data_IF_032750601737
#
_entry.id   IF_032750601737
#
_cell.length_a   1.000
_cell.length_b   1.000
_cell.length_c   1.000
_cell.angle_alpha   90.00
_cell.angle_beta   90.00
_cell.angle_gamma   90.00
#
_symmetry.space_group_name_H-M   'P 1'
#
loop_
_entity.id
_entity.type
_entity.pdbx_description
1 polymer ?
#
# COMPACT_ATOMS: atom_id res chain seq x y z
N UNK A 1 12.48 13.63 46.06
CA UNK A 1 13.52 15.06 45.98
C UNK A 1 14.56 13.54 45.12
N UNK A 2 15.00 12.49 45.92
CA UNK A 2 15.88 11.89 45.35
C UNK A 2 15.41 11.14 44.13
N UNK A 3 13.69 10.71 43.79
CA UNK A 3 13.18 9.88 43.27
C UNK A 3 13.07 10.74 42.17
N UNK A 4 12.94 12.01 42.05
CA UNK A 4 12.71 12.92 40.96
C UNK A 4 14.29 13.27 40.27
N UNK A 5 15.39 13.57 41.11
CA UNK A 5 16.70 13.54 40.68
C UNK A 5 16.92 12.36 39.59
N UNK A 6 16.62 10.98 40.11
CA UNK A 6 16.73 9.96 39.42
C UNK A 6 16.25 9.64 37.96
N UNK A 7 14.85 9.62 37.88
CA UNK A 7 13.90 9.89 37.06
C UNK A 7 14.11 11.35 35.93
N UNK A 8 14.48 12.20 36.21
CA UNK A 8 15.32 13.37 35.66
C UNK A 8 16.38 13.09 34.65
N UNK A 9 17.57 12.32 35.69
CA UNK A 9 18.51 11.31 35.13
C UNK A 9 18.34 10.77 33.80
N UNK A 10 17.25 9.66 34.09
CA UNK A 10 16.53 8.68 33.46
C UNK A 10 15.61 9.28 32.41
N UNK A 11 15.18 10.37 32.60
CA UNK A 11 14.96 11.22 30.81
C UNK A 11 15.65 11.53 30.21
N UNK A 12 16.72 12.49 30.95
CA UNK A 12 17.75 13.11 29.55
C UNK A 12 18.75 11.86 29.07
N UNK A 13 19.04 10.81 29.69
CA UNK A 13 19.66 9.81 29.41
C UNK A 13 18.59 9.10 27.78
N UNK A 14 17.20 9.07 28.10
CA UNK A 14 16.47 8.56 27.10
C UNK A 14 16.03 9.17 25.89
N UNK A 15 16.09 10.81 26.47
CA UNK A 15 15.50 11.81 25.24
C UNK A 15 16.52 12.45 24.59
N UNK A 16 18.10 11.67 24.54
CA UNK A 16 19.58 12.15 24.25
C UNK A 16 19.49 13.90 24.68
N UNK A 17 19.10 14.75 25.61
CA UNK A 17 19.29 15.74 26.06
C UNK A 17 20.67 16.31 26.23
N UNK A 18 20.99 17.11 25.61
CA UNK A 18 22.15 18.18 25.08
C UNK A 18 22.69 18.79 26.81
N UNK A 19 23.72 18.80 26.57
CA UNK A 19 24.93 19.26 27.57
C UNK A 19 24.28 20.90 27.98
N UNK A 20 24.05 21.72 27.13
CA UNK A 20 23.29 22.80 27.51
C UNK A 20 22.24 22.75 28.17
N UNK A 21 20.99 21.55 27.66
CA UNK A 21 19.63 21.82 28.80
C UNK A 21 19.97 21.41 29.87
N UNK A 22 21.35 20.38 30.23
CA UNK A 22 21.48 20.27 31.35
C UNK A 22 22.34 21.04 32.38
N UNK A 23 23.37 21.56 31.76
CA UNK A 23 23.67 22.70 32.78
C UNK A 23 22.98 23.46 33.46
N UNK A 24 21.68 24.12 33.27
CA UNK A 24 20.62 24.67 34.00
C UNK A 24 20.81 23.52 35.62
N UNK A 25 21.14 22.61 35.75
CA UNK A 25 20.63 21.72 36.91
C UNK A 25 21.89 21.25 36.97
N UNK A 26 23.12 21.95 36.93
CA UNK A 26 24.84 21.31 37.21
C UNK A 26 24.24 21.03 39.01
N UNK A 27 24.05 22.08 39.50
CA UNK A 27 23.62 21.67 41.19
C UNK A 27 23.07 20.43 41.40
N UNK A 28 22.18 20.20 40.73
CA UNK A 28 21.39 18.88 40.86
C UNK A 28 22.27 17.74 40.87
N UNK A 29 23.05 17.72 39.44
CA UNK A 29 23.62 16.63 38.86
C UNK A 29 25.00 16.50 39.92
N UNK A 30 25.32 17.52 40.39
CA UNK A 30 26.91 17.39 41.13
C UNK A 30 26.37 16.97 42.47
N UNK A 31 24.84 16.86 43.09
CA UNK A 31 24.95 15.83 44.24
C UNK A 31 24.47 14.82 44.11
N UNK A 32 24.07 13.90 43.36
CA UNK A 32 23.97 12.65 42.45
C UNK A 32 24.98 11.73 42.76
N UNK A 33 26.06 12.62 41.92
CA UNK A 33 27.33 12.36 41.92
C UNK A 33 28.18 11.72 43.29
N UNK A 34 28.00 12.75 43.89
CA UNK A 34 28.76 13.16 45.37
C UNK A 34 27.76 13.49 46.25
N UNK A 35 27.14 12.10 46.79
CA UNK A 35 26.25 12.32 48.23
C UNK A 35 26.94 12.59 49.53
N UNK A 36 28.39 12.28 49.44
CA UNK A 36 28.81 12.41 51.17
C UNK A 36 29.35 13.83 51.30
N UNK A 37 29.18 14.70 49.90
CA UNK A 37 29.45 16.20 50.53
C UNK A 37 27.91 16.73 50.51
N UNK A 38 27.62 16.51 52.09
CA UNK A 38 26.65 16.91 53.01
C UNK A 38 25.40 18.50 52.24
N UNK A 39 24.38 18.19 52.79
CA UNK A 39 23.01 18.81 52.36
C UNK A 39 23.49 20.50 53.11
N UNK A 40 24.92 21.23 52.78
CA UNK A 40 25.16 22.27 53.52
C UNK A 40 25.22 23.53 52.44
N UNK A 41 25.09 23.11 51.37
CA UNK A 41 24.54 24.75 50.72
C UNK A 41 22.96 25.00 50.33
N UNK A 42 23.18 25.99 51.43
CA UNK A 42 21.61 26.48 51.52
C UNK A 42 20.90 26.81 49.89
N UNK A 43 19.86 26.05 49.71
CA UNK A 43 19.55 27.04 47.97
C UNK A 43 19.42 25.58 47.52
N UNK A 44 19.77 24.03 47.32
CA UNK A 44 19.52 23.05 47.11
C UNK A 44 18.11 22.22 46.90
N UNK A 45 17.89 22.26 48.37
CA UNK A 45 16.39 22.42 48.69
C UNK A 45 15.93 23.33 48.64
N UNK A 46 15.63 24.57 48.27
CA UNK A 46 14.85 25.86 47.85
C UNK A 46 13.61 25.12 46.79
N UNK A 47 12.66 25.74 47.24
CA UNK A 47 11.11 25.59 46.55
C UNK A 47 11.67 25.75 45.37
N UNK A 48 12.18 27.09 45.07
CA UNK A 48 12.17 27.54 43.54
C UNK A 48 12.92 25.99 42.80
N UNK A 49 14.17 25.40 43.14
CA UNK A 49 14.87 24.44 42.82
C UNK A 49 14.23 23.17 42.77
N UNK A 50 12.98 23.21 43.42
CA UNK A 50 12.21 21.72 43.05
C UNK A 50 10.89 22.37 42.26
N UNK A 51 10.61 23.46 42.16
CA UNK A 51 9.70 23.44 41.21
C UNK A 51 10.22 23.40 39.79
N UNK A 52 11.37 23.83 39.57
CA UNK A 52 12.30 23.95 38.48
C UNK A 52 12.38 22.27 37.79
N UNK A 53 12.69 21.33 38.59
CA UNK A 53 13.01 20.08 38.54
C UNK A 53 11.66 19.31 38.27
N UNK A 54 10.61 19.68 38.90
CA UNK A 54 9.39 19.22 38.64
C UNK A 54 9.04 19.37 36.80
N UNK A 55 9.03 21.04 36.88
CA UNK A 55 8.82 21.07 35.60
C UNK A 55 9.48 21.04 34.26
N UNK A 56 10.80 20.43 34.45
CA UNK A 56 11.81 20.06 33.31
C UNK A 56 11.22 18.38 33.67
N UNK A 57 11.06 17.90 34.41
CA UNK A 57 10.44 16.52 34.37
C UNK A 57 8.72 16.11 33.49
N UNK A 58 7.99 17.59 33.74
CA UNK A 58 6.63 17.23 33.16
C UNK A 58 7.24 17.92 31.38
N UNK A 59 7.87 18.85 31.22
CA UNK A 59 8.41 18.81 29.91
C UNK A 59 9.01 17.94 29.21
N UNK A 60 10.10 17.19 29.86
CA UNK A 60 10.69 15.94 29.15
C UNK A 60 9.60 14.58 28.92
N UNK A 61 8.48 14.69 29.48
CA UNK A 61 7.51 13.49 29.71
C UNK A 61 6.31 13.76 28.86
N UNK A 62 5.90 15.07 28.49
CA UNK A 62 5.63 15.95 27.38
C UNK A 62 6.12 15.45 26.18
N UNK A 63 7.45 15.88 25.92
CA UNK A 63 8.61 16.03 24.72
C UNK A 63 8.58 14.32 24.00
N UNK A 64 8.87 12.85 25.34
CA UNK A 64 8.68 11.74 25.02
C UNK A 64 7.25 11.26 24.59
N UNK A 65 5.96 11.77 25.32
CA UNK A 65 4.38 11.51 24.74
C UNK A 65 4.84 11.92 23.37
N UNK A 66 4.71 13.15 23.25
CA UNK A 66 5.10 13.54 21.24
C UNK A 66 5.61 13.21 20.36
N UNK A 67 7.12 12.80 20.88
CA UNK A 67 8.09 11.94 20.33
C UNK A 67 7.62 10.41 19.50
N UNK A 68 6.95 9.74 21.32
CA UNK A 68 6.50 8.37 20.98
C UNK A 68 4.77 8.78 19.95
N UNK A 69 4.11 9.32 19.94
CA UNK A 69 2.82 9.86 19.35
C UNK A 69 3.31 9.89 18.09
N UNK A 70 4.32 10.36 17.57
CA UNK A 70 5.28 10.77 15.89
C UNK A 70 5.11 9.29 15.85
N UNK A 71 6.14 8.40 16.52
CA UNK A 71 6.84 7.18 16.22
C UNK A 71 5.93 6.44 16.05
N UNK A 72 4.77 6.42 16.98
CA UNK A 72 3.30 5.07 16.26
C UNK A 72 2.38 5.72 15.17
N UNK A 73 2.36 7.00 14.64
CA UNK A 73 1.82 7.43 13.54
C UNK A 73 2.80 7.23 12.60
N UNK A 74 4.13 6.77 12.16
CA UNK A 74 4.80 6.67 10.98
C UNK A 74 4.99 5.28 11.05
N UNK A 75 4.94 4.40 11.95
CA UNK A 75 5.01 3.12 11.87
C UNK A 75 3.83 2.55 11.53
N UNK A 76 2.15 3.33 11.71
CA UNK A 76 1.03 2.97 11.06
C UNK A 76 1.15 3.08 10.03
N UNK A 77 1.74 4.05 9.22
CA UNK A 77 1.69 4.48 8.37
C UNK A 77 2.51 3.57 7.14
N UNK A 78 3.59 2.75 7.81
CA UNK A 78 4.43 1.45 7.29
C UNK A 78 3.52 0.72 7.23
N UNK A 79 2.72 0.47 8.25
CA UNK A 79 1.97 -0.57 8.17
C UNK A 79 0.47 -1.12 6.88
N UNK A 80 0.42 0.58 7.15
CA UNK A 80 -1.05 0.45 5.94
C UNK A 80 -0.50 0.45 4.56
N UNK A 81 1.03 1.36 4.78
CA UNK A 81 1.71 1.06 2.97
C UNK A 81 1.82 -0.61 2.71
N UNK A 82 1.88 -1.49 3.43
CA UNK A 82 2.48 -2.61 3.10
C UNK A 82 1.19 -3.48 3.03
N UNK A 83 0.16 -3.09 4.02
CA UNK A 83 -1.06 -4.33 3.74
C UNK A 83 -1.68 -3.26 2.54
N UNK A 84 -2.08 -2.29 1.67
CA UNK A 84 -2.12 -1.81 0.76
C UNK A 84 -1.61 -2.16 -0.71
N UNK A 85 0.16 -2.51 -0.38
CA UNK A 85 0.63 -2.95 -1.27
C UNK A 85 0.98 -4.26 -1.92
N UNK A 86 0.35 -5.10 -0.75
CA UNK A 86 -0.05 -6.60 -0.29
C UNK A 86 -1.34 -7.27 -0.52
N UNK A 87 -2.46 -5.92 -0.91
CA UNK A 87 -3.70 -6.29 -1.19
C UNK A 87 -4.46 -7.38 0.20
N UNK A 88 -3.35 -6.83 1.87
CA UNK A 88 -4.16 -7.37 3.04
C UNK A 88 -5.74 -6.42 3.51
N UNK A 89 -6.11 -6.88 4.13
CA UNK A 89 -7.11 -6.17 5.19
C UNK A 89 -6.14 -6.08 6.13
N UNK A 90 -5.93 -4.63 6.64
CA UNK A 90 -5.79 -4.03 7.75
C UNK A 90 -6.27 -4.68 8.79
N UNK A 91 -5.31 -5.12 10.11
CA UNK A 91 -6.34 -4.91 11.32
C UNK A 91 -7.10 -4.07 11.67
N UNK A 92 -7.91 -3.67 12.26
CA UNK A 92 -9.32 -2.82 12.90
C UNK A 92 -8.56 -2.52 13.63
N UNK A 93 -8.10 -3.51 14.82
CA UNK A 93 -7.59 -2.99 15.98
C UNK A 93 -6.40 -2.00 16.08
N UNK A 94 -6.04 -1.92 14.73
CA UNK A 94 -4.99 -0.79 14.53
C UNK A 94 -5.73 0.54 13.84
N UNK A 95 -6.80 0.85 13.51
CA UNK A 95 -7.11 2.04 12.91
C UNK A 95 -7.06 3.76 13.50
N UNK A 96 -6.37 4.12 12.64
CA UNK A 96 -6.18 5.11 13.52
C UNK A 96 -6.90 6.16 14.28
N UNK A 97 -8.63 6.43 13.80
CA UNK A 97 -8.98 6.61 14.35
C UNK A 97 -9.08 6.19 16.13
N UNK A 98 -9.45 4.97 16.00
CA UNK A 98 -9.95 4.17 17.47
C UNK A 98 -8.47 4.28 18.06
N UNK A 99 -6.93 4.01 17.79
CA UNK A 99 -5.87 4.04 18.43
C UNK A 99 -5.40 5.58 18.87
N UNK A 100 -5.90 6.10 17.98
CA UNK A 100 -5.27 8.05 18.01
C UNK A 100 -6.40 8.41 19.61
N UNK A 101 -7.49 8.24 19.48
CA UNK A 101 -8.70 8.35 21.05
C UNK A 101 -8.08 7.59 22.22
N UNK A 102 -7.52 6.29 22.01
CA UNK A 102 -7.02 5.64 22.98
C UNK A 102 -5.90 6.17 23.61
N UNK A 103 -5.16 6.82 22.87
CA UNK A 103 -4.11 7.70 23.38
C UNK A 103 -4.30 8.54 24.04
N UNK A 104 -4.90 9.31 23.56
CA UNK A 104 -5.59 11.06 24.46
C UNK A 104 -6.22 10.74 25.14
N UNK A 105 -7.07 9.61 25.45
CA UNK A 105 -7.61 9.05 26.80
C UNK A 105 -6.96 8.70 27.96
N UNK A 106 -5.59 8.90 27.11
CA UNK A 106 -4.72 7.70 28.29
C UNK A 106 -4.60 6.53 28.56
N UNK A 107 -5.23 5.33 28.02
CA UNK A 107 -6.12 4.61 28.22
C UNK A 107 -5.02 3.50 27.77
N UNK A 108 -4.09 3.53 26.79
CA UNK A 108 -3.43 2.52 26.42
C UNK A 108 -1.87 3.00 26.43
N UNK A 109 -0.43 2.51 26.71
CA UNK A 109 0.60 3.23 27.25
C UNK A 109 1.03 3.34 25.33
N UNK A 110 1.46 4.51 24.66
CA UNK A 110 1.86 4.11 23.54
C UNK A 110 2.89 3.53 23.32
N UNK A 111 3.86 2.99 24.26
CA UNK A 111 5.14 2.15 24.12
C UNK A 111 4.76 0.29 23.73
N UNK A 112 3.91 0.17 24.78
CA UNK A 112 2.95 -1.49 23.97
C UNK A 112 2.47 -1.11 22.77
N UNK A 113 1.93 0.03 22.34
CA UNK A 113 0.76 -0.07 21.07
C UNK A 113 1.84 0.07 20.11
N UNK A 114 2.60 0.89 20.18
CA UNK A 114 4.13 0.47 19.50
C UNK A 114 4.68 -0.59 19.05
N UNK A 115 5.11 -1.78 20.17
CA UNK A 115 5.18 -3.26 19.67
C UNK A 115 4.82 -3.43 19.23
N UNK A 116 2.97 -3.49 19.88
CA UNK A 116 2.10 -4.16 19.25
C UNK A 116 1.86 -3.96 17.26
N UNK A 117 1.79 -2.52 17.09
CA UNK A 117 2.64 -2.39 15.71
C UNK A 117 3.55 -2.71 14.87
N UNK A 118 4.81 -2.72 15.54
CA UNK A 118 6.20 -3.48 15.07
C UNK A 118 5.80 -4.52 14.97
N UNK A 119 5.20 -5.84 15.75
CA UNK A 119 4.63 -6.81 15.53
C UNK A 119 3.93 -7.26 14.00
N UNK A 120 2.76 -6.29 14.22
CA UNK A 120 1.85 -6.72 12.74
C UNK A 120 3.03 -6.15 11.67
N UNK A 121 3.33 -5.04 11.72
CA UNK A 121 4.34 -5.15 10.15
C UNK A 121 5.27 -6.31 9.66
N UNK A 122 5.49 -6.88 10.88
CA UNK A 122 6.70 -8.20 10.55
C UNK A 122 6.07 -8.97 10.00
N UNK A 123 4.44 -9.43 10.73
CA UNK A 123 3.49 -10.42 10.30
C UNK A 123 2.99 -9.67 8.90
N UNK A 124 2.81 -8.69 8.48
CA UNK A 124 2.12 -8.58 7.29
C UNK A 124 3.49 -8.02 6.00
N UNK A 125 4.52 -8.04 6.35
CA UNK A 125 5.91 -8.22 5.85
C UNK A 125 5.75 -9.73 5.41
N UNK A 126 5.81 -10.54 6.45
CA UNK A 126 5.98 -12.09 5.88
C UNK A 126 5.00 -12.23 4.80
N UNK A 127 3.60 -11.93 5.10
CA UNK A 127 2.59 -12.29 4.52
C UNK A 127 2.45 -11.73 3.94
N UNK A 128 3.20 -10.51 3.39
CA UNK A 128 3.35 -10.07 1.43
C UNK A 128 4.51 -10.93 0.90
N UNK A 129 5.29 -11.30 1.45
CA UNK A 129 6.50 -12.38 0.61
C UNK A 129 5.67 -13.55 0.19
N UNK A 130 4.97 -14.11 1.72
CA UNK A 130 4.28 -15.15 0.85
C UNK A 130 3.29 -15.37 0.05
N UNK A 131 2.99 -14.22 0.07
CA UNK A 131 2.11 -13.47 -1.26
C UNK A 131 2.59 -13.43 -2.81
N UNK A 132 3.77 -12.89 -2.65
CA UNK A 132 4.56 -12.53 -4.10
C UNK A 132 4.46 -13.17 -5.16
N UNK A 133 4.80 -14.50 -5.11
CA UNK A 133 4.21 -15.52 -6.92
C UNK A 133 3.20 -15.15 -6.99
N UNK A 134 2.21 -15.42 -6.20
CA UNK A 134 0.60 -14.76 -6.66
C UNK A 134 0.40 -13.73 -7.42
N UNK A 135 0.98 -12.44 -6.74
CA UNK A 135 1.02 -11.82 -7.23
C UNK A 135 1.60 -10.87 -8.62
N UNK A 136 3.07 -11.77 -8.62
CA UNK A 136 3.67 -11.33 -9.73
C UNK A 136 2.99 -11.76 -10.60
N UNK A 137 1.86 -13.35 -10.77
CA UNK A 137 1.44 -13.79 -11.82
C UNK A 137 0.26 -13.10 -12.39
N UNK A 138 -0.52 -12.72 -11.17
CA UNK A 138 -1.93 -11.54 -11.41
C UNK A 138 -1.20 -10.43 -12.19
N UNK A 139 0.07 -9.99 -11.89
CA UNK A 139 0.47 -8.70 -12.49
C UNK A 139 0.82 -9.09 -14.24
N UNK A 140 1.41 -10.52 -14.52
CA UNK A 140 1.64 -10.53 -15.77
C UNK A 140 -0.04 -11.30 -16.14
N UNK A 141 -0.79 -11.50 -15.55
CA UNK A 141 -2.02 -12.10 -16.23
C UNK A 141 -2.73 -10.84 -16.63
N UNK A 142 -3.20 -9.43 -15.63
CA UNK A 142 -3.72 -8.38 -15.98
C UNK A 142 -2.54 -7.82 -17.47
N UNK A 143 -1.40 -7.87 -17.34
CA UNK A 143 -0.99 -7.25 -18.77
C UNK A 143 -1.54 -8.12 -20.14
N UNK A 144 -0.98 -9.30 -20.01
CA UNK A 144 -1.84 -10.16 -20.78
C UNK A 144 -3.25 -9.45 -21.57
N UNK A 145 -4.59 -9.10 -20.28
CA UNK A 145 -5.81 -8.86 -20.38
C UNK A 145 -5.61 -7.14 -20.87
N UNK A 146 -4.35 -6.66 -20.78
CA UNK A 146 -4.61 -5.25 -21.33
C UNK A 146 -4.16 -5.68 -22.68
N UNK A 147 -3.32 -6.05 -23.37
CA UNK A 147 -2.44 -6.88 -24.72
C UNK A 147 -4.16 -7.27 -25.34
N UNK A 148 -4.90 -8.17 -25.05
CA UNK A 148 -6.01 -8.45 -25.11
C UNK A 148 -7.01 -6.87 -25.56
N UNK A 149 -7.66 -6.11 -24.60
CA UNK A 149 -8.35 -5.30 -25.03
C UNK A 149 -7.54 -4.23 -25.81
N UNK A 150 -6.18 -4.24 -25.92
CA UNK A 150 -6.03 -2.85 -27.38
C UNK A 150 -5.94 -3.79 -28.42
N UNK A 151 -5.66 -4.64 -28.22
CA UNK A 151 -5.85 -5.94 -29.97
C UNK A 151 -7.77 -5.85 -30.33
N UNK A 152 -7.99 -5.98 -29.64
CA UNK A 152 -9.54 -5.49 -29.55
C UNK A 152 -10.09 -4.24 -30.23
N UNK A 153 -9.32 -2.81 -29.55
CA UNK A 153 -9.53 -1.75 -29.90
C UNK A 153 -8.66 -1.69 -31.26
N UNK A 154 -7.76 -2.44 -31.37
CA UNK A 154 -7.34 -2.25 -33.07
C UNK A 154 -7.86 -2.79 -34.03
N UNK A 155 -8.85 -4.26 -33.59
CA UNK A 155 -9.01 -4.34 -34.42
C UNK A 155 -10.18 -4.34 -34.89
N UNK A 156 -11.11 -2.80 -34.60
CA UNK A 156 -12.18 -2.29 -34.46
C UNK A 156 -11.39 -0.99 -35.74
N UNK A 157 -10.47 -0.45 -35.78
CA UNK A 157 -9.98 1.18 -35.80
C UNK A 157 -9.80 0.41 -37.50
N UNK A 158 -10.96 1.19 -38.64
CA UNK A 158 -11.42 1.55 -39.92
C UNK A 158 -9.73 1.57 -40.32
N UNK A 159 -8.89 2.31 -39.90
CA UNK A 159 -7.53 3.19 -40.21
C UNK A 159 -6.48 2.47 -40.19
N UNK A 160 -6.92 0.81 -39.47
CA UNK A 160 -5.56 -0.06 -39.51
C UNK A 160 -4.39 -0.23 -40.43
N UNK A 161 -5.48 -0.59 -41.46
CA UNK A 161 -4.30 -0.66 -43.08
C UNK A 161 -3.38 0.67 -43.60
N UNK A 162 -4.38 1.76 -42.79
CA UNK A 162 -3.47 3.16 -43.81
C UNK A 162 -2.08 3.16 -43.94
N UNK A 163 -1.50 3.17 -45.10
CA UNK A 163 -0.06 2.99 -45.51
C UNK A 163 1.21 4.20 -44.67
N UNK A 164 0.79 4.49 -43.39
CA UNK A 164 1.34 5.62 -42.31
C UNK A 164 2.73 4.72 -41.82
N UNK A 165 3.68 5.58 -41.61
CA UNK A 165 4.88 5.38 -41.01
C UNK A 165 4.54 5.00 -39.41
N UNK A 166 4.93 3.38 -39.17
CA UNK A 166 4.68 2.84 -37.93
C UNK A 166 3.82 1.52 -38.12
N UNK A 167 2.69 1.63 -39.27
CA UNK A 167 2.04 0.67 -39.94
C UNK A 167 2.14 -0.92 -39.35
N UNK A 168 3.32 -1.12 -39.53
CA UNK A 168 3.87 -2.61 -39.77
C UNK A 168 5.31 -2.84 -37.94
N UNK A 169 4.93 -1.35 -37.41
CA UNK A 169 4.91 -2.01 -35.90
C UNK A 169 3.59 -2.23 -35.50
N UNK A 170 2.76 -1.96 -35.37
CA UNK A 170 1.39 -2.11 -34.98
C UNK A 170 1.06 -3.61 -35.49
N UNK A 171 1.41 -3.76 -36.44
CA UNK A 171 0.94 -5.11 -36.92
C UNK A 171 1.69 -6.30 -36.43
N UNK A 172 3.20 -5.95 -36.13
CA UNK A 172 3.93 -6.72 -35.16
C UNK A 172 3.56 -7.15 -33.72
N UNK A 173 3.30 -5.90 -33.16
CA UNK A 173 2.76 -6.13 -31.93
C UNK A 173 0.99 -6.23 -31.98
N UNK A 174 0.17 -6.46 -32.91
CA UNK A 174 -0.90 -7.37 -32.91
C UNK A 174 -0.43 -8.64 -33.04
N UNK A 175 0.30 -9.19 -34.00
CA UNK A 175 0.97 -10.56 -33.66
C UNK A 175 1.31 -11.06 -32.33
N UNK A 176 1.94 -10.47 -31.88
CA UNK A 176 2.68 -10.68 -30.73
C UNK A 176 1.36 -10.99 -29.36
N UNK A 177 0.65 -10.06 -29.32
CA UNK A 177 -0.55 -9.85 -28.43
C UNK A 177 -2.20 -10.74 -29.27
N UNK A 178 -1.92 -11.42 -30.18
CA UNK A 178 -2.56 -12.88 -30.37
C UNK A 178 -2.23 -14.16 -29.81
N UNK A 179 -0.72 -14.07 -29.90
CA UNK A 179 0.29 -15.19 -29.16
C UNK A 179 -0.44 -15.16 -27.78
N UNK A 180 -0.25 -14.01 -26.97
CA UNK A 180 -0.58 -13.68 -26.33
C UNK A 180 -1.80 -14.13 -25.43
N UNK A 181 -3.03 -13.58 -26.36
CA UNK A 181 -4.27 -14.05 -25.96
C UNK A 181 -4.89 -15.31 -25.98
N UNK A 182 -3.83 -16.05 -26.75
CA UNK A 182 -4.07 -17.75 -26.56
C UNK A 182 -3.71 -17.96 -25.77
N UNK A 183 -2.71 -17.62 -24.57
CA UNK A 183 -1.81 -17.99 -23.83
C UNK A 183 -2.70 -17.36 -22.58
N UNK A 184 -3.31 -16.47 -22.18
CA UNK A 184 -4.43 -16.09 -20.91
C UNK A 184 -5.07 -16.97 -20.61
N UNK A 185 -5.69 -18.18 -21.27
CA UNK A 185 -6.37 -19.04 -20.50
C UNK A 185 -5.45 -20.19 -19.20
N UNK A 186 -4.55 -20.32 -19.78
CA UNK A 186 -3.30 -21.31 -18.99
C UNK A 186 -2.78 -20.82 -18.09
N UNK A 187 -2.28 -18.72 -18.23
CA UNK A 187 -1.95 -18.13 -17.19
C UNK A 187 -3.05 -17.95 -16.13
N UNK A 188 -3.87 -17.57 -16.64
CA UNK A 188 -5.23 -18.00 -15.45
C UNK A 188 -5.20 -19.20 -14.51
N UNK A 189 -5.62 -20.71 -15.26
CA UNK A 189 -5.67 -22.14 -14.35
C UNK A 189 -3.98 -21.91 -13.39
N UNK A 190 -3.18 -21.67 -13.93
CA UNK A 190 -1.96 -21.51 -13.34
C UNK A 190 -1.96 -20.99 -12.15
N UNK A 191 -2.72 -19.79 -12.35
CA UNK A 191 -2.58 -18.69 -10.74
C UNK A 191 -4.02 -19.00 -9.83
N UNK A 192 -5.41 -19.95 -10.43
CA UNK A 192 -5.93 -20.57 -9.74
C UNK A 192 -5.56 -21.43 -9.30
N UNK A 193 -4.52 -22.03 -9.27
CA UNK A 193 -4.18 -23.87 -8.65
C UNK A 193 -2.70 -23.39 -8.01
N UNK A 194 -2.44 -22.11 -8.31
CA UNK A 194 -1.05 -21.67 -7.02
C UNK A 194 -1.99 -20.90 -5.91
N UNK A 195 -3.01 -20.37 -6.51
CA UNK A 195 -4.00 -19.64 -5.49
C UNK A 195 -4.06 -20.79 -4.46
N UNK A 196 -4.98 -21.75 -5.10
CA UNK A 196 -5.15 -22.99 -4.23
C UNK A 196 -4.04 -23.38 -3.51
N UNK A 197 -2.85 -23.36 -3.63
CA UNK A 197 -1.93 -24.24 -3.25
C UNK A 197 -1.42 -24.19 -2.14
N UNK A 198 -1.79 -22.28 -2.09
CA UNK A 198 -1.37 -21.24 -1.26
C UNK A 198 -2.36 -21.45 -0.22
N UNK A 199 -3.94 -21.19 -0.46
CA UNK A 199 -4.75 -21.61 0.49
C UNK A 199 -4.36 -22.88 1.41
N UNK A 200 -4.26 -24.06 0.94
CA UNK A 200 -4.29 -24.79 1.45
C UNK A 200 -2.82 -25.02 2.06
N UNK A 201 -1.80 -24.62 2.01
CA UNK A 201 -0.91 -24.17 2.71
C UNK A 201 -1.07 -23.36 3.88
N UNK A 202 -1.75 -22.61 4.14
CA UNK A 202 -2.60 -22.16 5.45
C UNK A 202 -3.40 -22.29 5.66
N UNK A 203 -4.54 -22.87 5.37
CA UNK A 203 -5.80 -23.19 5.92
C UNK A 203 -6.53 -21.80 6.04
N UNK A 204 -6.56 -20.94 4.93
CA UNK A 204 -7.19 -19.76 4.90
C UNK A 204 -7.31 -19.24 3.43
N UNK A 205 -8.41 -19.05 3.40
CA UNK A 205 -8.68 -18.07 1.82
C UNK A 205 -7.41 -17.14 1.37
N UNK A 206 -7.43 -16.39 -0.11
CA UNK A 206 -6.39 -16.08 -0.50
C UNK A 206 -7.61 -14.77 -0.89
N UNK A 207 -7.59 -13.52 -0.18
CA UNK A 207 -8.06 -12.77 -0.34
C UNK A 207 -7.38 -11.23 -1.13
N UNK A 208 -8.27 -11.09 -1.88
CA UNK A 208 -7.42 -9.81 -2.77
C UNK A 208 -8.67 -8.98 -2.83
N UNK A 209 -8.39 -7.78 -2.21
CA UNK A 209 -8.80 -6.43 -2.06
C UNK A 209 -10.56 -6.71 -1.38
N UNK A 210 -10.50 -8.04 -0.22
CA UNK A 210 -11.58 -8.57 0.00
C UNK A 210 -12.35 -9.20 -0.80
N UNK A 211 -12.07 -9.90 -1.90
CA UNK A 211 -12.82 -11.08 -2.74
C UNK A 211 -11.79 -12.17 -2.52
N UNK A 212 -12.41 -13.38 -2.89
CA UNK A 212 -11.88 -14.46 -3.07
C UNK A 212 -11.09 -14.34 -4.22
N UNK A 213 -9.91 -14.43 -4.60
CA UNK A 213 -9.19 -14.17 -5.78
C UNK A 213 -9.79 -15.59 -6.64
N UNK A 214 -9.69 -16.65 -6.60
CA UNK A 214 -10.49 -18.01 -7.21
C UNK A 214 -11.71 -17.69 -7.50
N UNK A 215 -12.67 -16.62 -6.84
CA UNK A 215 -14.08 -16.76 -7.44
C UNK A 215 -13.82 -15.85 -8.54
N UNK A 216 -13.29 -14.46 -8.19
CA UNK A 216 -12.87 -13.64 -9.24
C UNK A 216 -12.53 -14.40 -10.91
N UNK A 217 -11.35 -14.90 -10.76
CA UNK A 217 -10.95 -15.63 -11.67
C UNK A 217 -11.86 -16.83 -12.65
N UNK A 218 -12.67 -17.40 -11.71
CA UNK A 218 -13.85 -18.08 -12.62
C UNK A 218 -14.68 -17.39 -12.65
N UNK A 219 -15.23 -16.20 -12.41
CA UNK A 219 -15.92 -15.35 -12.95
C UNK A 219 -15.55 -14.79 -14.39
N UNK A 220 -14.51 -14.37 -14.41
CA UNK A 220 -13.74 -14.26 -15.58
C UNK A 220 -13.65 -15.03 -16.86
N UNK A 221 -13.47 -16.57 -16.46
CA UNK A 221 -13.24 -17.46 -16.82
C UNK A 221 -14.63 -17.39 -17.59
N UNK A 222 -16.07 -16.94 -17.35
CA UNK A 222 -17.24 -17.23 -17.49
C UNK A 222 -17.48 -16.48 -18.77
N UNK A 223 -16.82 -15.15 -18.16
CA UNK A 223 -17.26 -14.19 -18.90
C UNK A 223 -16.53 -14.11 -20.22
N UNK A 224 -15.51 -14.64 -20.25
CA UNK A 224 -14.99 -14.66 -22.01
C UNK A 224 -15.52 -15.57 -22.48
N UNK A 225 -16.06 -16.60 -21.63
CA UNK A 225 -16.66 -17.64 -22.76
C UNK A 225 -18.20 -16.97 -23.37
N UNK A 226 -18.63 -16.28 -22.36
CA UNK A 226 -19.30 -15.98 -23.36
C UNK A 226 -19.52 -14.58 -24.14
N UNK A 227 -18.31 -14.33 -24.38
CA UNK A 227 -18.14 -12.82 -24.86
C UNK A 227 -17.99 -14.02 -26.43
N UNK A 228 -17.11 -14.69 -26.26
CA UNK A 228 -16.15 -15.68 -27.15
C UNK A 228 -17.87 -16.31 -28.31
N UNK A 229 -18.80 -17.15 -27.77
CA UNK A 229 -19.97 -17.66 -27.74
C UNK A 229 -20.96 -16.60 -28.91
N UNK A 230 -20.98 -15.39 -27.85
CA UNK A 230 -21.93 -13.71 -28.53
C UNK A 230 -21.24 -13.43 -30.03
N UNK A 231 -19.88 -13.45 -30.19
CA UNK A 231 -19.38 -13.45 -31.21
C UNK A 231 -19.18 -14.19 -32.36
N UNK A 232 -19.61 -15.08 -31.82
CA UNK A 232 -19.67 -16.40 -32.59
C UNK A 232 -21.29 -16.38 -33.12
N UNK A 233 -22.25 -16.29 -32.51
CA UNK A 233 -23.55 -15.66 -32.97
C UNK A 233 -23.93 -14.61 -33.53
N UNK A 234 -23.13 -13.45 -33.30
CA UNK A 234 -22.84 -12.81 -34.32
C UNK A 234 -22.69 -12.88 -35.51
N UNK A 235 -21.32 -13.61 -35.68
CA UNK A 235 -20.44 -14.03 -37.39
C UNK A 235 -21.70 -14.84 -37.83
N UNK A 236 -22.40 -15.62 -36.99
CA UNK A 236 -23.64 -16.46 -37.72
C UNK A 236 -24.67 -15.76 -38.49
N UNK A 237 -25.32 -15.07 -37.31
CA UNK A 237 -26.46 -13.92 -37.59
C UNK A 237 -26.07 -12.72 -39.14
N UNK A 238 -24.96 -12.43 -39.17
CA UNK A 238 -24.22 -11.87 -40.36
C UNK A 238 -24.15 -12.44 -41.67
N UNK A 239 -24.28 -13.82 -41.51
CA UNK A 239 -24.49 -15.11 -42.51
C UNK A 239 -25.89 -15.21 -43.19
N UNK A 240 -27.16 -14.59 -42.87
CA UNK A 240 -28.19 -14.50 -43.41
C UNK A 240 -28.49 -13.15 -43.99
N UNK A 241 -28.92 -13.66 -44.98
CA UNK A 241 -29.48 -11.84 -45.82
C UNK A 241 -30.54 -11.42 -45.43
N UNK A 242 -30.12 -10.68 -44.30
CA UNK A 242 -31.33 -9.47 -44.14
C UNK A 242 -30.73 -8.15 -43.49
N UNK A 243 -30.72 -7.32 -44.31
CA UNK A 243 -29.99 -5.98 -44.36
C UNK A 243 -30.91 -5.32 -42.61
N UNK A 244 -30.11 -4.08 -42.28
CA UNK A 244 -30.52 -3.49 -41.33
C UNK A 244 -30.26 -3.85 -39.85
N UNK A 245 -29.58 -3.77 -38.80
CA UNK A 245 -29.52 -3.32 -37.81
C UNK A 245 -27.93 -2.97 -37.44
N UNK A 246 -27.09 -1.54 -37.64
CA UNK A 246 -25.85 -1.40 -37.41
C UNK A 246 -25.77 -0.77 -35.84
N UNK A 247 -26.79 -0.65 -35.42
CA UNK A 247 -26.47 0.29 -33.83
C UNK A 247 -27.21 0.00 -33.21
N UNK A 248 -26.99 -1.04 -32.42
CA UNK A 248 -27.50 -0.68 -30.82
C UNK A 248 -27.22 -2.18 -29.96
N UNK A 249 -26.05 -1.76 -29.30
CA UNK A 249 -25.85 -2.37 -28.34
C UNK A 249 -24.09 -2.46 -27.52
N UNK A 250 -24.16 -1.54 -27.72
CA UNK A 250 -22.59 -0.70 -26.81
C UNK A 250 -22.90 -0.13 -25.43
N UNK A 251 -24.32 -0.91 -24.91
CA UNK A 251 -24.84 0.29 -24.04
C UNK A 251 -26.00 -0.25 -22.88
N UNK A 252 -25.70 -1.48 -23.13
CA UNK A 252 -26.61 -2.12 -22.34
C UNK A 252 -26.04 -3.82 -21.84
N UNK A 253 -25.63 -3.69 -20.80
CA UNK A 253 -24.57 -4.74 -19.75
C UNK A 253 -24.48 -4.44 -18.29
N UNK A 254 -25.70 -3.85 -17.73
CA UNK A 254 -25.94 -3.80 -16.05
C UNK A 254 -25.56 -5.43 -15.66
N UNK A 255 -24.24 -6.08 -15.63
CA UNK A 255 -23.85 -6.65 -13.99
C UNK A 255 -23.05 -5.38 -13.48
N UNK A 256 -24.03 -4.88 -12.26
CA UNK A 256 -23.66 -4.02 -11.60
C UNK A 256 -22.36 -4.21 -10.72
N UNK A 257 -21.73 -5.78 -10.34
CA UNK A 257 -20.68 -5.94 -9.69
C UNK A 257 -19.83 -6.53 -10.42
N UNK A 258 -20.02 -6.72 -11.54
CA UNK A 258 -18.84 -7.33 -12.52
C UNK A 258 -18.14 -6.79 -13.42
N UNK A 259 -18.65 -5.40 -13.90
CA UNK A 259 -18.04 -4.14 -14.23
C UNK A 259 -17.36 -3.64 -13.04
N UNK A 260 -17.89 -3.67 -12.02
CA UNK A 260 -17.29 -2.87 -10.63
C UNK A 260 -15.56 -3.96 -10.57
N UNK A 261 -15.86 -4.93 -10.00
CA UNK A 261 -14.67 -5.45 -10.01
C UNK A 261 -13.62 -5.22 -11.38
N UNK A 262 -13.57 -5.84 -11.88
CA UNK A 262 -13.04 -5.23 -13.59
C UNK A 262 -12.61 -3.90 -13.89
N UNK A 263 -13.49 -3.20 -13.70
CA UNK A 263 -13.79 -1.66 -13.42
C UNK A 263 -12.60 -1.19 -11.86
N UNK A 264 -12.83 -1.56 -10.96
CA UNK A 264 -12.62 -1.39 -10.01
C UNK A 264 -11.22 -1.60 -9.79
N UNK A 265 -10.43 -3.05 -10.40
CA UNK A 265 -8.82 -3.15 -10.43
C UNK A 265 -8.47 -2.40 -11.66
N UNK A 266 -9.26 -1.92 -12.82
CA UNK A 266 -8.90 -1.25 -13.75
C UNK A 266 -8.94 0.15 -13.47
N UNK A 267 -10.00 0.92 -12.54
CA UNK A 267 -9.44 1.88 -11.75
C UNK A 267 -8.85 2.55 -11.22
N UNK A 268 -8.67 1.32 -9.80
CA UNK A 268 -7.23 1.75 -9.51
C UNK A 268 -5.73 1.50 -9.99
N UNK A 269 -5.75 0.73 -11.25
CA UNK A 269 -4.67 0.58 -12.20
C UNK A 269 -4.98 1.35 -13.37
N UNK A 270 -5.65 2.08 -13.46
CA UNK A 270 -5.75 3.36 -14.58
C UNK A 270 -4.66 4.73 -13.82
N UNK A 271 -5.27 4.48 -12.34
CA UNK A 271 -4.43 5.95 -11.58
C UNK A 271 -2.71 5.15 -11.93
N UNK A 272 -2.75 4.06 -11.40
CA UNK A 272 -1.27 3.17 -11.31
C UNK A 272 -0.46 3.60 -12.68
N UNK A 273 -1.09 3.31 -13.95
CA UNK A 273 -0.57 3.08 -15.74
C UNK A 273 -0.60 4.55 -15.66
N UNK A 274 -1.27 6.04 -15.25
CA UNK A 274 -1.21 7.38 -15.77
C UNK A 274 0.01 7.48 -14.75
N UNK A 275 0.61 7.15 -13.81
CA UNK A 275 1.80 7.21 -12.71
C UNK A 275 2.80 6.86 -13.88
N UNK A 276 2.22 6.02 -14.34
CA UNK A 276 3.77 5.06 -15.07
C UNK A 276 4.13 5.81 -15.95
N UNK A 277 2.83 6.01 -17.07
CA UNK A 277 2.95 6.35 -18.18
C UNK A 277 3.51 8.71 -18.25
N UNK A 278 3.25 8.71 -17.31
CA UNK A 278 4.01 10.07 -16.83
C UNK A 278 5.34 9.94 -16.44
N UNK A 279 5.97 8.89 -15.78
CA UNK A 279 7.49 8.35 -15.63
C UNK A 279 8.02 7.95 -17.26
N UNK A 280 6.98 7.41 -17.86
CA UNK A 280 8.08 7.35 -19.39
C UNK A 280 7.49 7.85 -20.51
N UNK A 281 6.55 9.38 -20.21
CA UNK A 281 6.77 10.61 -21.05
C UNK A 281 6.71 11.94 -20.52
N UNK A 282 7.84 11.85 -19.25
CA UNK A 282 8.80 12.52 -18.83
C UNK A 282 9.87 13.00 -20.08
N UNK A 283 10.11 14.13 -20.89
CA UNK A 283 11.19 13.90 -21.56
C UNK A 283 12.43 13.75 -20.34
N UNK A 284 13.70 14.12 -20.71
CA UNK A 284 14.74 14.16 -19.89
C UNK A 284 15.11 15.49 -20.00
N UNK A 285 14.43 16.15 -19.54
CA UNK A 285 14.87 17.93 -19.63
C UNK A 285 16.03 17.89 -19.18
N UNK A 286 16.84 17.13 -18.07
CA UNK A 286 18.39 17.15 -17.96
C UNK A 286 18.90 16.89 -18.82
N UNK A 287 18.46 16.42 -20.00
CA UNK A 287 19.95 15.80 -21.18
C UNK A 287 19.59 16.71 -22.36
N UNK A 288 19.12 17.99 -22.19
CA UNK A 288 18.49 18.94 -23.57
C UNK A 288 19.45 20.04 -23.15
N UNK A 289 19.51 20.14 -21.67
CA UNK A 289 20.63 21.54 -21.19
C UNK A 289 22.06 21.39 -21.10
N UNK A 290 22.71 19.85 -21.73
CA UNK A 290 23.93 19.74 -21.90
C UNK A 290 24.27 19.69 -23.37
N UNK A 291 24.04 19.68 -24.35
CA UNK A 291 23.97 19.32 -26.01
C UNK A 291 23.61 21.06 -26.87
N UNK A 292 23.19 22.35 -25.57
CA UNK A 292 23.01 23.86 -25.95
C UNK A 292 24.26 24.35 -25.69
#
# INVERSE_FOLDING_TARGET
MRDTMESLCHLWKLMDSSEVEKRQFSKVISILISPEEGITSAGVLSQETIEKMEAEVERLTELKTKRLKEIVTKRRAELEDICKNAHIEPDLSTAPEQTNALIDSGTIDPSELLANIESQIVKAKEESLSRKDIMDRINKWIAACDEEAWLEEYNQDSKRYSSGRGAHVNLRRAEKARILVTKIPAMMDNLINRTFAWENARNKPFLYDGGRLVSVLEEYRLNRKQKEEEKRRYRVSDCLPNHHYWLKNNMAYSGLNITFFICRIRRNWRASYLQRKKRFLAPNQAQRERAA
#
